data_IF_621164387133
#
_entry.id   IF_621164387133
#
_cell.length_a   1.000
_cell.length_b   1.000
_cell.length_c   1.000
_cell.angle_alpha   90.00
_cell.angle_beta   90.00
_cell.angle_gamma   90.00
#
_symmetry.space_group_name_H-M   'P 1'
#
loop_
_entity.id
_entity.type
_entity.pdbx_description
1 polymer ?
#
# COMPACT_ATOMS: atom_id res chain seq x y z
N UNK A 1 -24.11 19.28 2.24
CA UNK A 1 -23.06 20.49 2.58
C UNK A 1 -23.02 21.40 1.52
N UNK A 2 -22.83 21.66 0.00
CA UNK A 2 -22.49 22.52 -0.27
C UNK A 2 -24.35 23.53 -0.73
N UNK A 3 -25.08 22.73 -0.93
CA UNK A 3 -26.71 22.82 -0.98
C UNK A 3 -27.51 23.57 0.58
N UNK A 4 -26.81 22.83 1.51
CA UNK A 4 -27.17 22.88 2.64
C UNK A 4 -26.57 24.45 3.59
N UNK A 5 -25.37 24.68 3.04
CA UNK A 5 -24.29 25.72 3.14
C UNK A 5 -25.31 27.07 2.81
N UNK A 6 -25.83 27.02 1.53
CA UNK A 6 -26.55 27.92 0.68
C UNK A 6 -28.02 28.52 1.97
N UNK A 7 -28.32 27.48 1.92
CA UNK A 7 -29.71 27.07 2.93
C UNK A 7 -29.57 27.61 4.11
N UNK A 8 -28.50 27.77 4.89
CA UNK A 8 -28.47 27.97 5.89
C UNK A 8 -27.85 30.16 5.60
N UNK A 9 -27.10 30.58 4.49
CA UNK A 9 -26.78 31.78 4.22
C UNK A 9 -28.28 32.39 4.35
N UNK A 10 -29.32 31.51 3.47
CA UNK A 10 -30.73 32.04 2.48
C UNK A 10 -31.20 32.68 4.27
N UNK A 11 -31.69 31.56 4.78
CA UNK A 11 -32.28 32.15 6.36
C UNK A 11 -31.56 33.06 7.52
N UNK A 12 -30.22 33.50 7.29
CA UNK A 12 -29.72 34.28 8.53
C UNK A 12 -30.17 35.58 7.67
N UNK A 13 -29.94 35.86 6.41
CA UNK A 13 -30.53 36.63 5.48
C UNK A 13 -31.75 37.10 5.79
N UNK A 14 -32.62 36.11 5.39
CA UNK A 14 -33.63 36.45 6.19
C UNK A 14 -34.12 37.29 7.66
N UNK A 15 -33.48 36.68 8.71
CA UNK A 15 -33.53 37.03 9.92
C UNK A 15 -32.89 38.14 10.20
N UNK A 16 -32.02 38.63 9.66
CA UNK A 16 -31.12 39.63 9.18
C UNK A 16 -32.39 41.30 9.09
N UNK A 17 -33.19 40.50 8.26
CA UNK A 17 -34.06 41.71 7.62
C UNK A 17 -34.75 41.64 8.66
N UNK A 18 -35.79 40.82 9.04
CA UNK A 18 -36.86 40.48 10.02
C UNK A 18 -36.20 41.44 11.12
N UNK A 19 -35.16 41.13 11.49
CA UNK A 19 -34.84 41.97 12.78
C UNK A 19 -34.19 43.70 12.48
N UNK A 20 -34.03 43.79 11.22
CA UNK A 20 -33.73 45.23 11.16
C UNK A 20 -35.17 46.23 11.27
N UNK A 21 -36.14 44.94 10.43
CA UNK A 21 -37.72 45.77 10.48
C UNK A 21 -38.51 45.87 11.70
N UNK A 22 -37.51 44.86 12.84
CA UNK A 22 -38.01 45.16 14.31
C UNK A 22 -37.40 46.31 14.80
N UNK A 23 -36.24 46.93 14.88
CA UNK A 23 -36.06 47.79 15.07
C UNK A 23 -36.03 48.87 14.76
N UNK A 24 -36.54 48.90 13.32
CA UNK A 24 -37.58 50.30 12.86
C UNK A 24 -38.87 50.18 13.71
N UNK A 25 -39.51 49.33 13.70
CA UNK A 25 -40.76 49.34 14.25
C UNK A 25 -40.31 49.99 15.80
N UNK A 26 -39.61 49.14 16.41
CA UNK A 26 -39.18 50.19 17.83
C UNK A 26 -39.32 51.37 17.85
N UNK A 27 -38.51 51.94 16.93
CA UNK A 27 -37.91 53.18 16.68
C UNK A 27 -38.93 54.13 16.24
N UNK A 28 -39.66 53.71 15.56
CA UNK A 28 -41.07 54.81 14.77
C UNK A 28 -42.68 54.13 16.02
N UNK A 29 -42.22 53.60 16.78
CA UNK A 29 -43.38 53.51 18.05
C UNK A 29 -43.27 54.66 18.59
N UNK A 30 -44.21 55.71 18.21
CA UNK A 30 -43.94 56.81 19.02
C UNK A 30 -43.69 56.89 19.96
N UNK A 31 -42.75 57.54 20.23
CA UNK A 31 -42.69 58.41 21.78
C UNK A 31 -43.56 58.62 22.22
N UNK A 32 -44.66 57.96 22.98
CA UNK A 32 -45.50 58.15 23.66
C UNK A 32 -45.34 58.89 24.49
N UNK A 33 -45.43 60.08 24.35
CA UNK A 33 -45.21 61.46 25.09
C UNK A 33 -44.92 61.37 26.59
N UNK A 34 -43.24 61.78 26.64
CA UNK A 34 -43.43 60.59 28.34
C UNK A 34 -43.90 61.61 28.96
N UNK A 35 -44.54 60.33 29.63
CA UNK A 35 -45.78 60.63 30.63
C UNK A 35 -44.72 61.49 31.67
N UNK A 36 -44.22 62.64 31.42
CA UNK A 36 -43.71 64.05 32.46
C UNK A 36 -44.62 63.60 33.45
N UNK A 37 -46.19 63.55 33.90
CA UNK A 37 -46.97 63.74 34.65
C UNK A 37 -47.03 62.44 35.40
N UNK A 38 -46.87 61.34 34.91
CA UNK A 38 -46.23 59.94 36.04
C UNK A 38 -45.20 59.43 36.80
N UNK A 39 -43.41 60.29 35.61
CA UNK A 39 -42.66 60.21 35.92
C UNK A 39 -42.83 60.99 37.50
N UNK A 40 -42.96 62.59 37.15
CA UNK A 40 -42.93 63.51 38.09
C UNK A 40 -44.01 62.99 39.61
N UNK A 41 -44.81 62.29 39.38
CA UNK A 41 -45.85 61.32 40.51
C UNK A 41 -45.61 60.44 41.44
N UNK A 42 -44.43 59.59 40.68
CA UNK A 42 -44.31 58.50 40.92
C UNK A 42 -42.72 58.29 41.68
N UNK A 43 -41.81 59.49 41.07
CA UNK A 43 -40.68 59.68 42.04
C UNK A 43 -40.77 60.44 42.99
N UNK A 44 -42.17 60.75 43.63
CA UNK A 44 -42.39 61.31 44.72
C UNK A 44 -42.38 59.85 45.70
N UNK A 45 -42.97 59.21 45.40
CA UNK A 45 -43.25 57.89 46.46
C UNK A 45 -42.39 56.70 46.65
N UNK A 46 -41.95 56.40 44.93
CA UNK A 46 -41.10 55.46 45.39
C UNK A 46 -39.25 56.09 45.28
N UNK A 47 -39.15 56.04 46.59
CA UNK A 47 -37.59 56.26 46.38
C UNK A 47 -36.52 55.51 45.52
N UNK A 48 -35.76 56.39 44.78
CA UNK A 48 -34.66 55.67 43.94
C UNK A 48 -33.90 54.94 43.76
N UNK A 49 -33.54 54.42 45.34
CA UNK A 49 -32.96 52.76 45.59
C UNK A 49 -33.89 51.98 45.08
N UNK A 50 -35.34 52.06 45.06
CA UNK A 50 -36.37 50.82 44.65
C UNK A 50 -36.07 50.82 42.89
N UNK A 51 -35.99 51.71 42.67
CA UNK A 51 -36.30 52.04 41.33
C UNK A 51 -34.57 51.33 40.30
N UNK A 52 -33.39 51.30 41.23
CA UNK A 52 -32.37 50.89 40.80
C UNK A 52 -32.18 49.56 41.38
N UNK A 53 -33.08 49.12 41.95
CA UNK A 53 -32.97 47.39 42.36
C UNK A 53 -33.83 46.99 41.23
N UNK A 54 -35.01 47.59 41.15
CA UNK A 54 -35.71 46.46 40.02
C UNK A 54 -35.15 46.45 38.14
N UNK A 55 -34.73 48.01 38.23
CA UNK A 55 -33.77 47.94 37.22
C UNK A 55 -32.05 46.81 36.75
N UNK A 56 -32.06 47.00 37.73
CA UNK A 56 -30.80 45.32 37.85
C UNK A 56 -31.38 44.29 37.60
N UNK A 57 -32.39 43.89 38.90
CA UNK A 57 -33.16 42.62 38.76
C UNK A 57 -33.22 42.57 36.93
N UNK A 58 -34.23 43.89 37.00
CA UNK A 58 -34.48 43.16 35.44
C UNK A 58 -33.40 42.96 34.24
N UNK A 59 -32.14 43.34 34.32
CA UNK A 59 -30.92 43.23 33.21
C UNK A 59 -30.34 42.00 33.86
N UNK A 60 -30.43 41.35 35.17
CA UNK A 60 -30.19 39.95 35.52
C UNK A 60 -30.83 39.14 35.34
N UNK A 61 -32.46 39.11 35.08
CA UNK A 61 -33.32 38.28 34.25
C UNK A 61 -32.79 38.10 32.78
N UNK A 62 -32.44 38.95 32.28
CA UNK A 62 -32.55 39.31 31.10
C UNK A 62 -31.01 38.49 30.78
N UNK A 63 -29.83 38.94 31.66
CA UNK A 63 -28.73 37.75 31.15
C UNK A 63 -29.00 36.41 31.64
N UNK A 64 -29.83 35.97 32.68
CA UNK A 64 -29.90 34.61 33.08
C UNK A 64 -30.36 33.77 31.53
N UNK A 65 -31.69 34.48 30.90
CA UNK A 65 -32.17 34.01 29.99
C UNK A 65 -31.48 33.80 28.55
N UNK A 66 -30.44 35.17 28.74
CA UNK A 66 -29.29 34.86 27.43
C UNK A 66 -28.26 33.74 27.45
N UNK A 67 -27.68 33.85 28.81
CA UNK A 67 -27.19 32.67 29.44
C UNK A 67 -28.37 31.05 28.77
N UNK A 68 -29.17 31.46 29.30
CA UNK A 68 -30.34 29.66 29.03
C UNK A 68 -30.28 29.53 27.65
N UNK A 69 -30.39 30.60 26.93
CA UNK A 69 -30.48 30.17 25.75
C UNK A 69 -29.47 29.75 24.77
N UNK A 70 -28.47 30.65 25.01
CA UNK A 70 -27.11 30.04 24.72
C UNK A 70 -26.75 28.80 24.67
N UNK A 71 -27.14 28.01 26.12
CA UNK A 71 -26.73 26.88 26.36
C UNK A 71 -28.04 25.86 25.52
N UNK A 72 -29.13 25.99 25.38
CA UNK A 72 -29.95 25.02 24.80
C UNK A 72 -29.40 25.13 23.35
N UNK A 73 -29.35 26.29 22.38
CA UNK A 73 -28.64 26.67 20.99
C UNK A 73 -27.72 25.46 21.30
N UNK A 74 -26.43 25.76 21.93
CA UNK A 74 -25.33 24.39 21.98
C UNK A 74 -25.49 23.38 22.05
N UNK A 75 -26.75 22.96 23.08
CA UNK A 75 -26.93 21.72 23.29
C UNK A 75 -27.61 20.90 21.59
N UNK A 76 -28.44 21.65 21.36
CA UNK A 76 -29.11 21.90 20.03
C UNK A 76 -28.20 20.95 18.62
N UNK A 77 -27.11 22.38 18.65
CA UNK A 77 -25.87 22.20 17.63
C UNK A 77 -24.85 20.62 17.76
N UNK A 78 -24.72 20.20 19.22
CA UNK A 78 -24.00 19.19 19.57
C UNK A 78 -24.97 18.26 19.31
N UNK A 79 -25.43 18.12 19.49
CA UNK A 79 -26.92 16.85 19.18
C UNK A 79 -27.07 16.58 17.60
N UNK A 80 -27.46 17.42 17.03
CA UNK A 80 -27.19 17.32 15.84
C UNK A 80 -26.24 16.72 14.70
N UNK A 81 -24.92 17.19 15.34
CA UNK A 81 -23.50 16.67 15.08
C UNK A 81 -23.24 15.09 15.46
N UNK A 82 -23.79 15.09 16.82
CA UNK A 82 -23.94 13.63 17.09
C UNK A 82 -24.50 12.63 16.28
N UNK A 83 -25.55 13.13 15.88
CA UNK A 83 -26.61 11.79 15.03
C UNK A 83 -26.30 11.96 13.66
N UNK A 84 -25.76 13.43 13.12
CA UNK A 84 -24.84 12.91 11.80
C UNK A 84 -23.93 12.26 11.67
N UNK A 85 -23.06 12.28 13.21
CA UNK A 85 -21.62 11.07 13.03
C UNK A 85 -21.88 9.62 13.44
N UNK A 86 -23.31 10.08 14.01
CA UNK A 86 -23.73 8.49 13.97
C UNK A 86 -24.09 8.04 13.27
N UNK A 87 -25.19 9.02 12.02
CA UNK A 87 -25.29 7.84 10.59
C UNK A 87 -23.89 7.99 9.67
N UNK A 88 -23.27 8.63 9.54
CA UNK A 88 -21.94 8.51 8.55
C UNK A 88 -21.46 7.87 8.98
N UNK A 89 -20.86 7.05 10.18
CA UNK A 89 -20.35 5.85 10.97
C UNK A 89 -21.30 4.50 10.78
N UNK A 90 -22.32 4.52 11.08
CA UNK A 90 -22.93 3.14 10.38
C UNK A 90 -22.73 3.10 8.86
N UNK A 91 -23.10 4.10 7.89
CA UNK A 91 -23.14 3.86 6.34
C UNK A 91 -21.33 3.31 5.99
N UNK A 92 -20.14 4.33 7.11
CA UNK A 92 -19.15 3.52 6.61
C UNK A 92 -19.11 2.04 7.09
N UNK A 93 -19.25 1.80 8.00
CA UNK A 93 -19.36 0.49 8.30
C UNK A 93 -19.69 -0.61 7.69
N UNK A 94 -21.04 -0.55 7.19
CA UNK A 94 -21.67 -1.06 6.24
C UNK A 94 -21.13 -1.21 5.01
N UNK A 95 -20.33 -0.02 4.28
CA UNK A 95 -19.69 0.01 3.24
C UNK A 95 -18.06 -1.10 3.72
N UNK A 96 -17.82 -1.19 4.27
CA UNK A 96 -16.43 -1.79 4.78
C UNK A 96 -17.32 -3.45 4.94
N UNK A 97 -18.34 -3.49 5.54
CA UNK A 97 -18.71 -5.27 5.76
C UNK A 97 -18.83 -5.79 4.22
N UNK A 98 -19.45 -5.06 3.43
CA UNK A 98 -19.80 -5.18 2.37
C UNK A 98 -18.47 -5.26 1.62
N UNK A 99 -17.13 -4.73 1.32
CA UNK A 99 -16.04 -4.80 0.97
C UNK A 99 -15.13 -5.73 1.74
N UNK A 100 -15.67 -6.13 2.69
CA UNK A 100 -15.05 -7.36 3.28
C UNK A 100 -15.28 -8.72 2.69
N UNK A 101 -16.71 -8.26 2.89
CA UNK A 101 -17.42 -9.92 2.38
C UNK A 101 -17.04 -10.38 1.04
N UNK A 102 -17.24 -8.98 -0.12
CA UNK A 102 -16.97 -9.20 -1.74
C UNK A 102 -15.16 -9.42 -1.39
N UNK A 103 -14.46 -9.33 -0.43
CA UNK A 103 -12.96 -9.91 -0.58
C UNK A 103 -12.83 -11.39 -0.08
N UNK A 104 -13.46 -11.71 0.48
CA UNK A 104 -13.52 -12.84 1.34
C UNK A 104 -14.40 -14.05 0.25
N UNK A 105 -15.24 -13.57 -1.07
CA UNK A 105 -15.37 -14.35 -1.88
C UNK A 105 -14.68 -14.66 -2.80
N UNK A 106 -13.85 -13.58 -3.02
CA UNK A 106 -12.82 -13.89 -3.45
C UNK A 106 -11.63 -14.95 -3.75
N UNK A 107 -11.38 -14.81 -2.51
CA UNK A 107 -10.66 -15.61 -1.93
C UNK A 107 -10.94 -17.37 -1.71
N UNK A 108 -12.46 -17.37 -1.67
CA UNK A 108 -13.20 -18.44 -1.29
C UNK A 108 -13.19 -19.19 -3.12
N UNK A 109 -12.99 -17.98 -3.99
CA UNK A 109 -13.62 -18.64 -5.33
C UNK A 109 -12.11 -18.92 -5.64
N UNK A 110 -10.95 -18.53 -5.49
CA UNK A 110 -9.50 -18.69 -5.88
C UNK A 110 -9.17 -19.82 -4.98
N UNK A 111 -9.83 -19.87 -3.72
CA UNK A 111 -8.89 -20.94 -3.34
C UNK A 111 -10.03 -22.70 -4.00
N UNK A 112 -11.15 -22.37 -4.50
CA UNK A 112 -12.04 -23.76 -5.14
C UNK A 112 -11.22 -23.54 -6.68
N UNK A 113 -11.29 -23.20 -6.90
CA UNK A 113 -10.54 -22.85 -8.62
C UNK A 113 -8.97 -23.72 -8.78
N UNK A 114 -8.02 -23.46 -7.51
CA UNK A 114 -7.12 -23.87 -7.33
C UNK A 114 -7.05 -25.64 -7.09
N UNK A 115 -8.62 -25.45 -6.01
CA UNK A 115 -8.64 -27.41 -5.55
C UNK A 115 -8.89 -28.06 -7.14
N UNK A 116 -10.00 -27.43 -8.00
CA UNK A 116 -9.89 -28.20 -9.29
C UNK A 116 -8.41 -28.10 -10.41
N UNK A 117 -7.31 -27.17 -9.72
CA UNK A 117 -6.37 -27.31 -10.85
C UNK A 117 -5.37 -28.42 -10.18
N UNK A 118 -5.48 -28.33 -8.85
CA UNK A 118 -4.56 -29.93 -8.62
C UNK A 118 -4.88 -30.95 -8.72
N UNK A 119 -4.14 -31.31 -9.65
CA UNK A 119 -4.27 -33.18 -9.98
C UNK A 119 -3.70 -33.89 -8.82
N UNK A 120 -2.85 -33.99 -8.12
CA UNK A 120 -2.58 -34.83 -6.96
C UNK A 120 -1.56 -34.05 -5.73
N UNK A 121 -1.07 -35.07 -5.01
CA UNK A 121 -0.63 -33.92 -3.70
C UNK A 121 -0.09 -35.34 -3.30
N UNK A 122 1.53 -35.89 -3.27
CA UNK A 122 1.68 -36.59 -2.69
C UNK A 122 2.70 -36.08 -1.89
N UNK A 123 2.59 -36.63 -0.50
CA UNK A 123 3.85 -36.41 0.65
C UNK A 123 5.07 -37.56 0.44
N UNK A 124 6.14 -36.97 0.31
CA UNK A 124 7.07 -37.84 0.40
C UNK A 124 7.52 -38.30 1.03
N UNK A 125 8.07 -39.90 1.23
CA UNK A 125 7.89 -40.74 2.53
C UNK A 125 9.58 -40.87 3.07
N UNK A 126 10.90 -40.08 2.68
CA UNK A 126 11.93 -40.32 3.19
C UNK A 126 12.74 -39.26 3.47
N UNK A 127 12.64 -38.70 4.56
CA UNK A 127 13.42 -38.05 5.39
C UNK A 127 13.39 -37.65 6.90
N UNK A 128 14.74 -38.63 7.29
CA UNK A 128 14.95 -38.64 8.12
C UNK A 128 15.96 -37.05 8.80
N UNK A 129 14.83 -36.25 9.57
CA UNK A 129 15.43 -35.80 10.39
C UNK A 129 14.18 -34.37 11.23
N UNK A 130 13.37 -34.56 12.12
CA UNK A 130 12.55 -33.59 12.56
C UNK A 130 12.04 -32.31 12.20
N UNK A 131 12.04 -32.22 10.55
CA UNK A 131 11.70 -31.42 9.89
C UNK A 131 9.90 -31.65 9.18
N UNK A 132 9.42 -30.65 9.02
CA UNK A 132 8.16 -30.62 8.06
C UNK A 132 8.53 -31.62 6.67
N UNK A 133 7.87 -33.03 6.58
CA UNK A 133 7.74 -33.09 5.11
C UNK A 133 7.70 -32.66 3.97
N UNK A 134 8.39 -32.72 2.93
CA UNK A 134 8.37 -31.78 1.67
C UNK A 134 6.66 -32.84 1.00
N UNK A 135 5.84 -31.55 0.54
CA UNK A 135 4.91 -32.22 -0.53
C UNK A 135 5.07 -31.83 -2.12
N UNK A 136 4.95 -32.71 -3.02
CA UNK A 136 5.04 -32.38 -4.01
C UNK A 136 3.40 -32.46 -5.05
N UNK A 137 3.26 -31.50 -5.67
CA UNK A 137 1.96 -31.56 -6.21
C UNK A 137 2.11 -31.17 -7.33
N UNK A 138 0.95 -31.87 -8.03
CA UNK A 138 1.03 -32.03 -9.56
C UNK A 138 -0.01 -31.09 -9.84
N UNK A 139 -0.35 -30.23 -10.60
CA UNK A 139 -1.72 -29.40 -11.33
C UNK A 139 -1.47 -29.50 -12.77
N UNK A 140 -2.78 -29.27 -13.26
CA UNK A 140 -3.27 -29.91 -14.20
C UNK A 140 -2.87 -28.35 -15.55
N UNK A 141 -3.27 -27.59 -14.85
CA UNK A 141 -2.52 -26.64 -15.98
C UNK A 141 -1.67 -26.14 -15.84
N UNK A 142 -0.37 -26.01 -16.82
CA UNK A 142 0.98 -25.62 -16.73
C UNK A 142 0.64 -23.72 -16.58
N UNK A 143 -0.40 -23.22 -17.29
CA UNK A 143 -0.63 -21.66 -16.71
C UNK A 143 -0.52 -21.35 -15.55
N UNK A 144 -1.00 -22.14 -14.56
CA UNK A 144 -1.51 -21.81 -13.03
C UNK A 144 -0.02 -22.43 -12.53
N UNK A 145 0.70 -22.92 -13.09
CA UNK A 145 2.15 -23.36 -12.83
C UNK A 145 3.08 -22.27 -12.44
N UNK A 146 2.84 -21.64 -14.20
CA UNK A 146 3.73 -20.74 -14.00
C UNK A 146 3.55 -19.06 -13.55
N UNK A 147 2.04 -18.74 -13.29
CA UNK A 147 1.22 -17.56 -12.57
C UNK A 147 1.99 -17.58 -11.14
N UNK A 148 1.71 -19.22 -10.80
CA UNK A 148 2.08 -19.26 -8.70
C UNK A 148 4.09 -19.15 -8.81
N UNK A 149 4.38 -20.01 -9.69
CA UNK A 149 5.66 -19.55 -9.63
C UNK A 149 5.87 -17.69 -9.85
N UNK A 150 5.42 -17.34 -11.56
CA UNK A 150 5.66 -15.95 -10.52
C UNK A 150 5.37 -15.08 -9.91
N UNK A 151 4.12 -15.50 -8.75
CA UNK A 151 3.84 -14.81 -7.27
C UNK A 151 4.94 -14.78 -6.21
N UNK A 152 4.91 -16.67 -6.28
CA UNK A 152 6.42 -16.72 -5.68
C UNK A 152 7.30 -15.73 -5.16
N UNK A 153 7.78 -15.19 -6.15
CA UNK A 153 8.36 -14.05 -6.14
C UNK A 153 8.26 -13.11 -5.04
N UNK A 154 6.78 -13.04 -4.96
CA UNK A 154 6.69 -11.58 -3.92
C UNK A 154 6.15 -11.96 -2.64
N UNK A 155 6.30 -13.71 -2.49
CA UNK A 155 6.52 -14.57 -0.96
C UNK A 155 7.24 -14.41 -0.18
N UNK A 156 8.77 -13.95 -0.87
CA UNK A 156 9.71 -14.19 -0.51
C UNK A 156 10.20 -13.13 0.57
N UNK A 157 9.35 -11.67 0.33
CA UNK A 157 9.79 -11.15 1.14
C UNK A 157 8.87 -11.16 2.67
N UNK A 158 7.73 -11.65 2.40
CA UNK A 158 7.15 -11.95 3.52
C UNK A 158 7.31 -12.92 4.71
N UNK A 159 7.94 -12.31 6.07
CA UNK A 159 8.44 -12.94 7.08
C UNK A 159 7.90 -14.23 7.52
N UNK A 160 6.46 -14.27 7.02
CA UNK A 160 5.76 -15.40 7.84
C UNK A 160 6.21 -17.02 6.76
N UNK A 161 6.31 -16.44 5.15
CA UNK A 161 6.79 -17.96 4.41
C UNK A 161 8.12 -18.19 3.90
N UNK A 162 9.36 -17.97 5.23
CA UNK A 162 10.43 -18.03 4.73
C UNK A 162 10.83 -19.78 4.91
N UNK A 163 10.17 -20.27 5.25
CA UNK A 163 10.83 -21.35 5.52
C UNK A 163 9.86 -22.52 4.39
N UNK A 164 9.25 -22.20 3.33
CA UNK A 164 8.53 -22.29 2.02
C UNK A 164 8.96 -21.93 0.96
N UNK A 165 10.02 -23.45 0.47
CA UNK A 165 10.41 -23.17 -1.08
C UNK A 165 9.87 -23.87 -1.98
N UNK A 166 9.23 -23.16 -2.93
CA UNK A 166 8.72 -24.04 -4.05
C UNK A 166 9.82 -24.08 -5.31
N UNK A 167 10.11 -25.57 -5.89
CA UNK A 167 10.18 -25.50 -7.05
C UNK A 167 10.28 -25.97 -8.17
N UNK A 168 9.86 -25.74 -9.21
CA UNK A 168 9.31 -26.18 -10.89
C UNK A 168 10.68 -27.96 -10.84
N UNK A 169 9.85 -28.96 -11.28
CA UNK A 169 10.03 -29.94 -11.55
C UNK A 169 10.63 -30.05 -12.96
N UNK A 170 11.63 -30.07 -13.21
CA UNK A 170 12.27 -29.83 -14.85
C UNK A 170 13.17 -31.12 -15.12
N UNK A 171 12.28 -31.15 -16.63
CA UNK A 171 13.15 -32.67 -17.08
C UNK A 171 14.78 -31.93 -17.63
N UNK A 172 16.18 -32.74 -17.47
CA UNK A 172 17.56 -33.13 -18.12
C UNK A 172 17.83 -31.67 -19.34
N UNK A 173 16.65 -31.75 -20.73
CA UNK A 173 16.97 -30.75 -21.65
C UNK A 173 16.58 -29.31 -21.01
N UNK A 174 15.33 -28.94 -20.30
CA UNK A 174 15.06 -27.65 -19.91
C UNK A 174 16.10 -27.13 -18.72
N UNK A 175 16.49 -28.20 -17.90
CA UNK A 175 17.29 -27.78 -16.88
C UNK A 175 18.91 -27.03 -17.98
N UNK A 176 18.78 -27.75 -18.83
CA UNK A 176 20.12 -27.16 -19.88
C UNK A 176 19.96 -25.93 -20.54
N UNK A 177 18.66 -26.20 -20.94
CA UNK A 177 18.19 -24.93 -21.55
C UNK A 177 17.92 -23.32 -20.73
N UNK A 178 17.63 -23.63 -19.37
CA UNK A 178 17.30 -22.31 -18.28
C UNK A 178 19.52 -22.24 -17.90
N UNK A 179 20.12 -23.56 -17.88
CA UNK A 179 21.57 -22.93 -17.71
C UNK A 179 21.71 -22.14 -18.53
N UNK A 180 21.86 -22.23 -20.14
CA UNK A 180 22.34 -21.82 -21.15
C UNK A 180 21.55 -20.07 -21.09
N UNK A 181 20.05 -20.23 -20.79
CA UNK A 181 19.58 -18.34 -20.52
C UNK A 181 20.42 -17.83 -19.33
N UNK A 182 20.25 -18.45 -18.21
CA UNK A 182 21.25 -17.80 -17.02
C UNK A 182 22.63 -17.51 -17.77
N UNK A 183 23.69 -17.81 -18.32
CA UNK A 183 24.84 -17.58 -18.78
C UNK A 183 24.17 -16.77 -20.14
N UNK A 184 23.38 -16.58 -20.77
CA UNK A 184 23.10 -15.53 -21.46
C UNK A 184 22.54 -14.63 -21.27
N UNK A 185 21.76 -14.07 -20.25
CA UNK A 185 21.28 -13.24 -19.40
C UNK A 185 22.30 -12.25 -18.68
N UNK A 186 23.45 -12.87 -17.92
CA UNK A 186 24.84 -12.54 -17.46
C UNK A 186 25.79 -11.40 -18.84
N UNK A 187 25.60 -11.47 -19.70
CA UNK A 187 25.95 -10.99 -21.01
C UNK A 187 25.35 -9.82 -21.60
N UNK A 188 23.91 -9.25 -21.77
CA UNK A 188 23.28 -8.66 -22.39
C UNK A 188 22.98 -7.40 -22.03
N UNK A 189 23.62 -6.97 -21.02
CA UNK A 189 22.99 -5.07 -20.51
C UNK A 189 24.51 -4.30 -20.96
N UNK A 190 24.89 -4.12 -21.73
CA UNK A 190 25.53 -3.28 -22.28
C UNK A 190 25.60 -1.69 -21.17
N UNK A 191 25.07 -1.52 -20.64
CA UNK A 191 24.91 -0.28 -19.71
C UNK A 191 25.22 -0.50 -18.10
N UNK A 192 25.50 -1.75 -17.63
CA UNK A 192 25.68 -2.30 -16.76
C UNK A 192 27.13 -1.89 -16.32
N UNK A 193 27.22 -0.95 -14.60
CA UNK A 193 28.51 -0.68 -14.68
C UNK A 193 29.12 -1.26 -13.76
N UNK A 194 28.19 -1.92 -13.23
CA UNK A 194 28.96 -3.49 -12.62
C UNK A 194 29.63 -4.67 -13.41
N UNK A 195 29.64 -4.34 -14.76
CA UNK A 195 29.93 -5.22 -15.70
C UNK A 195 31.44 -6.09 -15.75
N UNK A 196 31.95 -6.64 -15.63
CA UNK A 196 33.97 -7.32 -15.83
C UNK A 196 33.93 -7.29 -17.06
N UNK A 197 34.46 -6.61 -17.85
CA UNK A 197 34.90 -6.91 -19.13
C UNK A 197 36.26 -7.38 -19.04
N UNK A 198 36.34 -8.83 -19.51
CA UNK A 198 37.70 -9.32 -19.91
C UNK A 198 38.31 -9.06 -21.02
N UNK A 199 39.46 -7.78 -20.29
CA UNK A 199 40.03 -7.13 -21.31
C UNK A 199 41.00 -7.80 -22.40
N UNK A 200 41.60 -9.00 -21.73
CA UNK A 200 42.91 -9.19 -22.14
C UNK A 200 42.98 -10.80 -21.11
N UNK A 201 43.17 -11.48 -22.34
CA UNK A 201 43.23 -13.47 -22.00
C UNK A 201 44.51 -13.87 -22.27
N UNK A 202 45.54 -14.42 -21.46
CA UNK A 202 46.99 -14.76 -21.87
C UNK A 202 46.68 -15.91 -21.71
N UNK A 203 47.35 -16.24 -23.19
CA UNK A 203 47.53 -17.84 -22.77
C UNK A 203 49.06 -18.34 -22.99
N UNK A 204 49.62 -19.23 -21.67
CA UNK A 204 50.93 -19.68 -21.32
C UNK A 204 50.67 -21.33 -21.64
N UNK A 205 52.09 -21.65 -22.52
CA UNK A 205 52.18 -22.86 -23.31
C UNK A 205 53.47 -22.93 -22.49
N UNK A 206 54.10 -24.42 -22.08
CA UNK A 206 55.34 -24.55 -21.31
C UNK A 206 56.33 -24.54 -22.74
N UNK A 207 57.67 -24.02 -22.86
CA UNK A 207 58.02 -24.02 -23.87
C UNK A 207 57.91 -22.87 -25.10
N UNK A 208 56.71 -22.08 -24.47
CA UNK A 208 56.21 -21.09 -26.11
C UNK A 208 56.10 -19.85 -24.99
N UNK A 209 56.43 -18.66 -26.10
CA UNK A 209 56.51 -17.12 -25.64
C UNK A 209 55.03 -16.88 -25.25
N UNK A 210 54.54 -16.19 -23.98
CA UNK A 210 53.08 -15.83 -23.69
C UNK A 210 52.23 -15.16 -24.75
N UNK A 211 51.73 -15.52 -24.84
CA UNK A 211 50.63 -15.45 -25.97
C UNK A 211 48.91 -14.18 -25.46
N UNK A 212 49.05 -13.05 -25.79
CA UNK A 212 48.22 -12.11 -25.26
C UNK A 212 46.93 -11.95 -26.12
N UNK A 213 45.91 -11.82 -25.82
CA UNK A 213 44.91 -12.14 -26.57
C UNK A 213 44.10 -11.01 -26.15
N UNK A 214 44.12 -9.74 -27.24
CA UNK A 214 42.92 -8.59 -26.64
C UNK A 214 41.59 -8.67 -26.35
N UNK A 215 40.18 -8.76 -25.83
CA UNK A 215 39.23 -9.18 -26.16
C UNK A 215 38.30 -7.48 -26.31
N UNK A 216 39.20 -6.59 -25.90
CA UNK A 216 38.50 -5.33 -26.44
C UNK A 216 38.51 -4.89 -28.10
N UNK A 217 38.70 -5.44 -28.47
CA UNK A 217 38.50 -5.02 -29.97
C UNK A 217 37.58 -6.07 -30.60
N UNK A 218 37.38 -6.24 -32.31
CA UNK A 218 36.13 -6.69 -33.05
C UNK A 218 36.52 -8.22 -32.25
N UNK A 219 35.51 -8.50 -32.06
CA UNK A 219 35.25 -10.57 -31.74
C UNK A 219 35.19 -11.13 -32.76
N UNK A 220 34.88 -10.69 -33.45
CA UNK A 220 34.91 -11.14 -35.68
C UNK A 220 36.16 -11.45 -36.16
N UNK A 221 37.28 -11.06 -35.88
CA UNK A 221 38.59 -10.92 -35.81
C UNK A 221 39.09 -12.19 -35.16
N UNK A 222 38.73 -12.61 -33.77
CA UNK A 222 38.77 -13.72 -33.34
C UNK A 222 38.39 -14.99 -33.44
N UNK A 223 37.50 -14.81 -34.14
CA UNK A 223 36.53 -16.14 -35.11
C UNK A 223 37.37 -17.18 -35.81
N UNK A 224 37.97 -16.07 -36.96
CA UNK A 224 38.91 -16.57 -38.00
C UNK A 224 40.53 -17.20 -37.62
N UNK A 225 40.64 -16.47 -36.44
CA UNK A 225 42.14 -17.03 -36.10
C UNK A 225 42.18 -18.27 -35.59
N UNK A 226 42.16 -18.81 -36.17
CA UNK A 226 42.52 -21.03 -36.20
C UNK A 226 43.58 -20.67 -34.94
N UNK A 227 43.42 -20.66 -33.65
CA UNK A 227 44.42 -21.49 -32.83
C UNK A 227 44.93 -22.69 -32.79
N UNK A 228 45.86 -23.13 -33.81
CA UNK A 228 46.34 -24.17 -33.36
C UNK A 228 47.12 -25.25 -32.54
N UNK A 229 46.29 -26.01 -31.23
CA UNK A 229 46.92 -26.04 -30.07
C UNK A 229 47.52 -27.65 -30.69
N UNK A 230 48.26 -27.83 -31.25
CA UNK A 230 48.96 -28.74 -31.98
C UNK A 230 50.10 -29.18 -31.37
N UNK A 231 50.76 -28.41 -30.12
CA UNK A 231 51.76 -28.73 -29.28
C UNK A 231 51.68 -29.02 -28.00
N UNK A 232 50.71 -28.77 -27.47
CA UNK A 232 50.01 -29.51 -26.21
C UNK A 232 49.69 -30.85 -25.72
N UNK A 233 48.72 -31.43 -26.97
CA UNK A 233 48.57 -32.68 -27.13
C UNK A 233 49.94 -33.77 -27.38
N UNK A 234 50.89 -33.47 -28.08
CA UNK A 234 51.66 -34.10 -28.32
C UNK A 234 52.81 -35.05 -27.12
N UNK A 235 52.57 -33.76 -26.07
CA UNK A 235 53.19 -34.16 -24.95
C UNK A 235 52.32 -35.35 -24.04
N UNK A 236 51.19 -34.98 -24.07
CA UNK A 236 50.40 -36.59 -23.05
C UNK A 236 50.15 -37.69 -23.84
N UNK A 237 50.01 -37.43 -25.26
CA UNK A 237 50.47 -38.98 -25.96
C UNK A 237 52.08 -39.80 -25.17
N UNK A 238 52.90 -39.17 -24.77
CA UNK A 238 54.15 -39.87 -24.21
C UNK A 238 54.15 -40.23 -22.38
N UNK A 239 52.91 -40.20 -22.53
CA UNK A 239 52.30 -40.12 -20.97
C UNK A 239 51.68 -41.37 -20.72
N UNK A 240 51.27 -41.54 -21.13
CA UNK A 240 50.19 -42.72 -21.62
C UNK A 240 50.15 -43.83 -21.43
N UNK A 241 51.81 -44.51 -21.55
CA UNK A 241 52.12 -45.66 -22.05
C UNK A 241 52.71 -46.24 -20.77
N UNK A 242 52.73 -45.57 -19.52
CA UNK A 242 53.21 -46.30 -18.66
C UNK A 242 51.69 -47.13 -17.34
N UNK A 243 50.54 -46.85 -17.70
CA UNK A 243 49.38 -47.77 -16.81
C UNK A 243 48.89 -49.11 -17.06
N UNK A 244 49.22 -49.49 -17.98
CA UNK A 244 48.91 -50.85 -18.91
C UNK A 244 48.99 -52.20 -17.88
N UNK A 245 49.99 -51.71 -16.86
CA UNK A 245 50.67 -53.04 -16.11
C UNK A 245 50.17 -53.34 -14.53
N UNK A 246 48.77 -52.59 -14.49
CA UNK A 246 48.01 -53.33 -13.12
C UNK A 246 46.41 -53.76 -13.00
N UNK A 247 46.19 -54.63 -14.12
CA UNK A 247 45.28 -55.19 -14.36
C UNK A 247 45.75 -57.20 -14.53
N UNK A 248 46.47 -57.73 -14.25
CA UNK A 248 46.74 -58.71 -13.95
C UNK A 248 47.37 -59.37 -12.28
N UNK A 249 46.16 -59.17 -11.02
CA UNK A 249 46.52 -60.07 -9.59
C UNK A 249 44.90 -59.81 -9.53
#
# INVERSE_FOLDING_TARGET
MKEEMQEIEKQNNILKTAYCDYEESLRSLPKKKKNTEWEDKVENKLGQSKLEELRNAWKQEQEEEKVKFSEAVRKQIQDKTKDTVIQVVKEKEDLVRDTVDKRKRIVQDSTQELDQEVEEVIRLESFSEGEKRPMKVRMRSQVVMEEIMTRKGKLADDTEFKDIWMKRDMNLEEREREKLCDICLYSTDPNNPNRVLVRKLVLLAEGQSEKELDLTGDLNALKDEAFTIKDLLAGIERGIDIENEFLDR
#
